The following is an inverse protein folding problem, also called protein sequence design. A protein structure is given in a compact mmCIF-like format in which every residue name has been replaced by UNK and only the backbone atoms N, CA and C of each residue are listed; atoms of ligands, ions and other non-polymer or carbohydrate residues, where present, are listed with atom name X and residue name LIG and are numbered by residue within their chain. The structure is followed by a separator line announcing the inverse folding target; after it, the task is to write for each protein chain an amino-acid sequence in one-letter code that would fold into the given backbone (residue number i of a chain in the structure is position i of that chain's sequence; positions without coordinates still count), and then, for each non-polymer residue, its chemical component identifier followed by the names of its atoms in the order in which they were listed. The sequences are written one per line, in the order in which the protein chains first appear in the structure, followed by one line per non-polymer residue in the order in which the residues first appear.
data_IF_211863073484
#
_entry.id   IF_211863073484
#
_cell.length_a   1.000
_cell.length_b   1.000
_cell.length_c   1.000
_cell.angle_alpha   90.00
_cell.angle_beta   90.00
_cell.angle_gamma   90.00
#
_symmetry.space_group_name_H-M   'P 1'
#
loop_
_entity.id
_entity.type
_entity.pdbx_description
1 polymer ?
#
# COMPACT_ATOMS: atom_id res chain seq x y z
N UNK A 1 -10.81 -10.85 -0.86
CA UNK A 1 -9.37 -10.10 -1.07
C UNK A 1 -8.98 -8.61 -0.95
N UNK A 2 -7.99 -8.26 -0.30
CA UNK A 2 -7.73 -6.65 -0.35
C UNK A 2 -6.79 -6.36 -2.10
N UNK A 3 -6.94 -5.16 -2.30
CA UNK A 3 -6.58 -4.27 -3.19
C UNK A 3 -4.64 -4.82 -3.58
N UNK A 4 -3.63 -4.51 -2.11
CA UNK A 4 -2.64 -5.20 -1.67
C UNK A 4 -2.31 -6.44 -1.68
N UNK A 5 -3.49 -7.33 -1.58
CA UNK A 5 -3.00 -8.41 -1.58
C UNK A 5 -3.26 -9.38 -3.22
N UNK A 6 -4.21 -8.40 -3.99
CA UNK A 6 -4.54 -8.63 -5.72
C UNK A 6 -2.88 -8.31 -6.02
N UNK A 7 -2.72 -7.23 -5.41
CA UNK A 7 -1.38 -6.47 -5.97
C UNK A 7 -0.05 -7.28 -6.09
N UNK A 8 -0.11 -8.24 -4.62
CA UNK A 8 1.20 -8.72 -4.63
C UNK A 8 1.01 -9.89 -5.12
N UNK A 9 -0.25 -11.17 -5.21
CA UNK A 9 -0.49 -12.10 -6.20
C UNK A 9 -0.06 -11.77 -7.09
N UNK A 10 -0.50 -10.52 -8.18
CA UNK A 10 -0.05 -10.74 -9.49
C UNK A 10 1.38 -9.67 -9.95
N UNK A 11 2.29 -9.70 -8.59
CA UNK A 11 3.79 -9.26 -9.13
C UNK A 11 4.20 -10.73 -8.74
N UNK A 12 3.72 -11.84 -7.97
CA UNK A 12 4.59 -13.05 -7.75
C UNK A 12 4.28 -13.93 -9.02
N UNK A 13 2.98 -13.87 -9.54
CA UNK A 13 2.44 -14.22 -10.78
C UNK A 13 3.58 -13.96 -11.62
N UNK A 14 3.84 -12.73 -12.24
CA UNK A 14 4.97 -12.21 -12.91
C UNK A 14 6.15 -12.60 -12.63
N UNK A 15 6.39 -12.18 -11.66
CA UNK A 15 7.96 -12.32 -11.58
C UNK A 15 8.25 -14.27 -11.31
N UNK A 16 7.42 -14.81 -11.20
CA UNK A 16 7.36 -16.25 -11.51
C UNK A 16 7.73 -16.59 -12.98
N UNK A 17 6.86 -15.92 -13.39
CA UNK A 17 7.04 -16.14 -15.26
C UNK A 17 7.90 -15.55 -15.93
N UNK A 18 9.01 -14.85 -15.10
CA UNK A 18 10.11 -14.46 -16.05
C UNK A 18 11.26 -14.97 -15.02
N UNK A 19 11.36 -15.88 -13.90
CA UNK A 19 12.00 -16.50 -13.22
C UNK A 19 13.33 -17.36 -13.66
N UNK A 20 12.64 -17.96 -14.92
CA UNK A 20 13.52 -18.79 -15.96
C UNK A 20 14.31 -18.07 -17.01
N UNK A 21 13.87 -16.77 -17.38
CA UNK A 21 14.30 -16.15 -18.60
C UNK A 21 15.49 -15.11 -18.08
N UNK A 22 16.64 -15.16 -18.95
CA UNK A 22 17.89 -14.95 -18.76
C UNK A 22 18.40 -13.63 -19.18
N UNK A 23 16.98 -13.26 -19.69
CA UNK A 23 17.64 -11.54 -20.19
C UNK A 23 17.83 -10.31 -19.40
N UNK A 24 18.46 -9.82 -19.75
CA UNK A 24 18.74 -8.43 -18.94
C UNK A 24 17.40 -7.63 -18.68
N UNK A 25 16.40 -8.14 -19.62
CA UNK A 25 14.93 -7.03 -19.32
C UNK A 25 14.74 -7.81 -18.20
N UNK A 26 14.43 -9.09 -18.29
CA UNK A 26 13.71 -10.32 -17.18
C UNK A 26 14.59 -9.90 -15.79
N UNK A 27 15.72 -9.56 -15.81
CA UNK A 27 16.43 -9.49 -14.47
C UNK A 27 16.17 -8.19 -13.71
N UNK A 28 16.02 -7.08 -15.01
CA UNK A 28 14.91 -5.81 -14.50
C UNK A 28 13.81 -5.83 -13.52
N UNK A 29 13.13 -6.98 -14.73
CA UNK A 29 11.60 -6.98 -14.18
C UNK A 29 11.55 -7.75 -12.56
N UNK A 30 12.43 -8.79 -12.53
CA UNK A 30 12.60 -9.76 -11.16
C UNK A 30 13.18 -7.99 -10.04
N UNK A 31 13.90 -7.64 -10.28
CA UNK A 31 14.30 -6.36 -9.36
C UNK A 31 13.09 -5.49 -8.93
N UNK A 32 12.63 -5.50 -9.61
CA UNK A 32 11.49 -4.16 -9.88
C UNK A 32 10.22 -4.89 -8.82
N UNK A 33 10.07 -6.37 -9.78
CA UNK A 33 8.92 -6.87 -8.66
C UNK A 33 9.14 -7.12 -7.28
N UNK A 34 10.75 -7.22 -6.88
CA UNK A 34 10.91 -7.28 -5.37
C UNK A 34 10.96 -6.48 -4.88
N UNK A 35 11.30 -5.17 -5.49
CA UNK A 35 11.32 -3.66 -5.00
C UNK A 35 9.68 -3.45 -4.45
N UNK A 36 8.79 -4.14 -5.10
CA UNK A 36 7.21 -3.52 -5.12
C UNK A 36 6.79 -4.33 -4.01
N UNK A 37 7.05 -5.36 -3.61
CA UNK A 37 6.67 -6.59 -2.96
C UNK A 37 6.83 -6.10 -1.73
N UNK A 38 8.58 -5.51 -1.54
CA UNK A 38 8.45 -5.00 -0.46
C UNK A 38 7.97 -3.72 0.30
N UNK A 39 7.92 -2.81 -1.08
CA UNK A 39 7.00 -1.56 -0.33
C UNK A 39 5.52 -1.96 -0.12
N UNK A 40 5.26 -2.94 -0.80
CA UNK A 40 3.54 -3.43 -0.80
C UNK A 40 2.91 -4.44 0.45
N UNK A 41 4.31 -4.99 0.97
CA UNK A 41 4.54 -5.59 2.43
C UNK A 41 4.73 -4.40 3.50
N UNK A 42 5.33 -3.47 3.28
CA UNK A 42 5.43 -2.29 4.62
C UNK A 42 4.11 -1.48 4.38
N UNK A 43 3.28 -1.27 3.19
CA UNK A 43 2.17 -0.69 3.38
C UNK A 43 0.93 -1.84 3.63
N UNK A 44 1.43 -3.59 3.61
CA UNK A 44 0.22 -4.02 4.04
C UNK A 44 0.44 -3.65 5.22
N UNK A 45 1.80 -4.49 6.32
CA UNK A 45 1.82 -3.51 7.62
C UNK A 45 1.30 -2.25 8.18
N UNK A 46 1.26 -1.35 7.81
CA UNK A 46 0.27 -0.18 7.91
C UNK A 46 -1.13 -0.05 7.82
N UNK A 47 -1.53 -1.00 6.91
CA UNK A 47 -2.99 -0.61 6.81
C UNK A 47 -4.00 -2.54 7.02
N UNK A 48 -3.49 -2.77 7.41
CA UNK A 48 -3.69 -4.75 7.22
C UNK A 48 -3.23 -5.41 8.42
N UNK A 49 -3.86 -5.94 9.18
CA UNK A 49 -3.76 -6.64 9.94
C UNK A 49 -2.92 -8.13 9.93
N UNK A 50 -1.30 -8.76 10.60
CA UNK A 50 -1.40 -9.92 10.62
C UNK A 50 -2.66 -10.49 11.93
N UNK A 51 -3.11 -11.81 11.82
CA UNK A 51 -4.46 -12.03 12.36
C UNK A 51 -4.35 -11.91 13.72
N UNK A 52 -3.57 -11.59 14.54
CA UNK A 52 -3.87 -11.32 15.70
C UNK A 52 -2.96 -10.02 16.38
N UNK A 53 -4.07 -8.79 16.47
CA UNK A 53 -3.73 -7.73 17.55
C UNK A 53 -3.30 -6.91 16.57
N UNK A 54 -4.27 -5.54 16.34
CA UNK A 54 -4.07 -4.39 15.82
C UNK A 54 -3.27 -3.58 14.98
N UNK A 55 -3.61 -3.14 13.58
CA UNK A 55 -3.31 -2.74 12.99
C UNK A 55 -3.97 -0.94 12.59
N UNK A 56 -3.41 -0.35 11.36
CA UNK A 56 -3.40 1.16 11.11
C UNK A 56 -2.68 1.81 11.77
N UNK A 57 -1.75 2.16 12.78
CA UNK A 57 -0.52 2.79 13.05
C UNK A 57 -0.15 2.29 14.49
N UNK A 58 0.88 1.42 14.58
CA UNK A 58 1.81 0.80 15.61
C UNK A 58 2.55 1.88 16.05
N UNK A 59 2.61 1.62 17.52
CA UNK A 59 3.68 3.06 18.08
C UNK A 59 3.28 4.54 18.36
N UNK A 60 4.07 4.93 18.40
CA UNK A 60 3.65 6.18 18.82
C UNK A 60 2.95 7.30 17.42
N UNK A 61 2.63 6.53 16.42
CA UNK A 61 2.05 7.50 15.30
C UNK A 61 -0.02 6.94 15.62
N UNK A 62 -0.25 5.96 16.51
CA UNK A 62 -1.44 5.43 16.72
C UNK A 62 -2.88 6.85 16.38
N UNK A 63 -3.31 6.48 15.26
CA UNK A 63 -4.41 7.50 14.62
C UNK A 63 -5.82 6.99 15.18
N UNK A 64 -6.28 5.98 14.69
CA UNK A 64 -7.17 4.54 15.61
C UNK A 64 -7.53 4.75 16.95
N UNK A 65 -6.76 4.80 17.99
CA UNK A 65 -7.38 4.80 19.43
C UNK A 65 -6.88 6.31 19.51
N UNK A 66 -6.06 7.27 18.82
CA UNK A 66 -6.65 8.62 18.75
C UNK A 66 -8.04 8.91 18.40
N UNK A 67 -8.35 8.19 17.25
CA UNK A 67 -9.71 8.50 16.40
C UNK A 67 -11.02 8.35 17.70
N UNK A 68 -10.80 6.79 18.33
CA UNK A 68 -12.16 6.65 18.89
C UNK A 68 -11.86 7.49 20.59
N UNK A 69 -10.29 7.61 20.89
CA UNK A 69 -10.73 8.74 21.97
C UNK A 69 -11.05 9.71 21.88
N UNK A 70 -11.27 10.41 20.83
CA UNK A 70 -12.12 11.52 20.50
C UNK A 70 -13.66 11.35 20.76
N UNK A 71 -13.70 10.33 19.76
CA UNK A 71 -15.52 9.78 19.17
C UNK A 71 -16.25 9.40 20.48
N UNK A 72 -15.42 8.42 21.64
CA UNK A 72 -16.02 8.46 22.90
C UNK A 72 -16.06 9.48 23.55
N UNK A 73 -15.16 10.73 23.85
CA UNK A 73 -15.13 11.60 24.77
C UNK A 73 -16.62 12.74 23.70
N UNK A 74 -16.74 12.62 22.39
CA UNK A 74 -17.49 13.51 21.99
C UNK A 74 -18.97 12.71 21.97
N UNK A 75 -18.73 11.63 22.53
CA UNK A 75 -20.09 10.94 22.30
C UNK A 75 -20.89 10.75 23.99
N UNK A 76 -19.87 10.81 24.96
CA UNK A 76 -20.76 10.79 25.81
C UNK A 76 -20.82 11.81 26.71
N UNK A 77 -20.52 12.79 26.10
CA UNK A 77 -21.24 14.61 26.33
C UNK A 77 -22.27 15.08 25.74
N UNK A 78 -23.09 15.80 26.28
CA UNK A 78 -23.93 16.46 26.10
C UNK A 78 -23.64 17.80 25.35
N UNK A 79 -22.27 18.02 26.25
CA UNK A 79 -21.81 19.79 25.52
C UNK A 79 -21.36 19.79 24.50
N UNK A 80 -21.21 21.20 24.31
CA UNK A 80 -20.45 21.08 22.74
C UNK A 80 -18.85 20.25 22.49
N UNK A 81 -18.49 20.31 21.63
CA UNK A 81 -16.76 19.89 21.71
C UNK A 81 -16.45 20.92 21.97
N UNK A 82 -14.91 20.35 22.82
CA UNK A 82 -14.15 21.53 23.30
C UNK A 82 -12.97 21.56 22.24
N UNK A 83 -12.18 23.02 22.53
CA UNK A 83 -11.51 23.19 21.17
C UNK A 83 -10.23 22.51 21.20
N UNK A 84 -9.63 21.73 22.46
CA UNK A 84 -8.77 20.93 22.31
C UNK A 84 -9.15 19.22 21.78
N UNK A 85 -10.66 18.97 22.04
CA UNK A 85 -10.97 18.06 21.01
C UNK A 85 -10.95 17.97 19.60
N UNK A 86 -11.53 18.98 19.46
CA UNK A 86 -10.90 19.59 17.62
C UNK A 86 -10.28 19.48 17.08
N UNK A 87 -8.97 19.75 18.12
CA UNK A 87 -7.70 19.89 17.60
C UNK A 87 -7.03 18.23 17.28
N UNK A 88 -7.44 17.61 18.15
CA UNK A 88 -7.13 16.11 18.01
C UNK A 88 -7.62 15.56 17.29
N UNK A 89 -8.81 15.40 16.98
CA UNK A 89 -9.71 15.11 15.40
C UNK A 89 -8.93 15.50 14.06
N UNK A 90 -8.63 16.93 14.09
CA UNK A 90 -7.65 17.33 13.31
C UNK A 90 -6.61 16.83 12.59
N UNK A 91 -6.00 16.84 13.91
CA UNK A 91 -4.81 16.16 14.19
C UNK A 91 -4.90 14.12 13.58
N UNK A 92 -5.59 13.99 14.12
CA UNK A 92 -5.72 12.57 13.59
C UNK A 92 -6.35 12.50 12.22
N UNK A 93 -7.69 13.30 11.43
CA UNK A 93 -7.81 13.91 9.93
C UNK A 93 -6.14 13.15 9.79
N UNK A 94 -5.56 14.45 9.65
CA UNK A 94 -4.54 15.05 8.93
C UNK A 94 -3.44 13.54 8.88
N UNK A 95 -3.00 12.79 9.73
CA UNK A 95 -2.75 11.52 10.06
C UNK A 95 -3.36 10.61 9.19
N UNK A 96 -4.38 10.26 8.55
CA UNK A 96 -5.24 9.72 8.02
C UNK A 96 -5.06 9.94 6.33
N UNK A 97 -5.19 11.43 6.26
CA UNK A 97 -5.21 11.73 4.87
C UNK A 97 -3.84 11.90 4.23
N UNK A 98 -2.48 11.49 5.45
CA UNK A 98 -1.22 11.40 5.04
C UNK A 98 -1.24 9.72 4.25
N UNK A 99 -1.25 9.33 5.22
CA UNK A 99 -1.19 7.49 5.28
C UNK A 99 -2.31 7.33 3.71
N UNK A 100 -3.32 7.73 3.51
CA UNK A 100 -4.09 7.72 1.92
C UNK A 100 -3.43 8.33 1.01
N UNK A 101 -2.74 9.25 1.32
CA UNK A 101 -1.80 9.70 0.39
C UNK A 101 -0.59 8.78 -0.11
N UNK A 102 0.29 8.23 0.87
CA UNK A 102 0.88 7.72 0.83
C UNK A 102 0.64 6.07 0.16
N UNK A 103 -0.55 5.45 0.52
CA UNK A 103 -1.15 4.86 0.04
C UNK A 103 -1.67 4.82 -1.58
N UNK A 104 -2.26 6.21 -1.95
CA UNK A 104 -2.72 6.33 -3.22
C UNK A 104 -1.47 6.30 -4.23
N UNK A 105 -0.03 6.94 -3.82
CA UNK A 105 1.10 7.38 -4.43
C UNK A 105 1.58 5.34 -4.89
N UNK A 106 1.61 4.78 -3.76
CA UNK A 106 2.09 3.70 -4.35
C UNK A 106 1.37 2.65 -5.70
N UNK A 107 -0.26 2.80 -5.56
CA UNK A 107 -0.77 2.28 -6.67
C UNK A 107 -0.41 3.06 -8.03
N UNK A 108 -0.45 4.32 -8.06
CA UNK A 108 -0.50 5.49 -9.18
C UNK A 108 0.88 5.72 -9.96
N UNK A 109 1.93 5.45 -8.77
CA UNK A 109 3.61 5.40 -9.66
C UNK A 109 4.16 4.08 -9.47
N UNK A 110 4.37 3.63 -8.12
CA UNK A 110 5.18 2.03 -8.34
C UNK A 110 4.53 1.18 -8.83
N UNK A 111 2.95 1.08 -8.81
CA UNK A 111 2.15 -0.29 -9.22
C UNK A 111 2.28 0.12 -10.89
N UNK A 112 1.56 1.30 -11.22
CA UNK A 112 1.75 1.51 -12.91
C UNK A 112 3.10 1.55 -13.76
N UNK A 113 4.04 1.51 -12.68
CA UNK A 113 5.65 1.57 -13.35
C UNK A 113 5.83 0.02 -13.85
N UNK A 114 5.49 -0.86 -12.85
CA UNK A 114 5.53 -1.87 -12.92
C UNK A 114 5.11 -2.22 -13.95
N UNK A 115 3.20 -2.07 -14.48
CA UNK A 115 2.65 -2.70 -15.24
C UNK A 115 3.14 -2.25 -16.80
N UNK A 116 3.50 -1.01 -16.87
CA UNK A 116 4.36 -0.36 -18.20
C UNK A 116 5.60 -1.49 -18.74
N UNK A 117 6.35 -1.69 -17.17
CA UNK A 117 7.37 -2.41 -17.62
C UNK A 117 6.95 -4.01 -18.11
N UNK A 118 6.21 -4.82 -17.61
CA UNK A 118 5.50 -6.24 -17.96
C UNK A 118 5.17 -5.57 -19.28
N UNK A 119 3.98 -4.94 -19.77
CA UNK A 119 3.74 -4.35 -21.26
C UNK A 119 4.44 -4.19 -21.97
N UNK A 120 6.02 -3.20 -21.95
CA UNK A 120 6.91 -3.61 -22.54
C UNK A 120 7.36 -4.74 -22.82
N UNK A 121 7.56 -5.57 -21.81
CA UNK A 121 8.30 -7.18 -21.89
C UNK A 121 7.66 -8.19 -22.78
N UNK A 122 6.11 -8.25 -22.81
CA UNK A 122 5.14 -8.66 -23.13
C UNK A 122 4.99 -8.51 -24.57
N UNK A 123 5.37 -7.61 -25.57
CA UNK A 123 5.63 -6.53 -26.53
C UNK A 123 6.41 -7.15 -27.65
N UNK A 124 7.93 -7.40 -26.55
CA UNK A 124 9.38 -7.66 -26.85
C UNK A 124 9.29 -9.49 -26.58
N UNK A 125 8.80 -10.05 -26.40
CA UNK A 125 8.06 -11.32 -26.30
C UNK A 125 7.55 -11.61 -27.60
N UNK A 126 6.64 -10.95 -28.02
CA UNK A 126 5.61 -11.12 -29.34
C UNK A 126 6.11 -10.66 -30.33
N UNK A 127 7.25 -9.43 -30.37
CA UNK A 127 8.35 -9.15 -31.56
C UNK A 127 9.05 -10.20 -32.11
N UNK A 128 10.06 -11.01 -31.16
CA UNK A 128 10.86 -12.08 -31.35
C UNK A 128 10.44 -13.61 -31.77
N UNK A 129 8.90 -13.50 -31.21
CA UNK A 129 8.46 -14.73 -32.10
C UNK A 129 7.65 -14.85 -33.80
N UNK A 130 7.49 -13.58 -34.08
CA UNK A 130 7.79 -13.29 -35.23
C UNK A 130 8.70 -12.92 -36.29
N UNK A 131 9.32 -13.71 -36.08
CA UNK A 131 10.80 -13.78 -37.45
C UNK A 131 11.03 -15.53 -36.97
#
# INVERSE_FOLDING_TARGET
MSRIQQANCAVEMVREQVQEHKDSTAAQLRREANTLKKTLKLLAEKFMLPQARQGMFRGDNQALPQLSGVLNSLSSSWDAPTETQLTYLKYAESKLEKALAEFNCVFDINVRKFHELVGRQRLHSLRSKSC
#
